data_IF_560817688197
#
_entry.id   IF_560817688197
#
_cell.length_a   1.000
_cell.length_b   1.000
_cell.length_c   1.000
_cell.angle_alpha   90.00
_cell.angle_beta   90.00
_cell.angle_gamma   90.00
#
_symmetry.space_group_name_H-M   'P 1'
#
loop_
_entity.id
_entity.type
_entity.pdbx_description
1 polymer ?
#
# COMPACT_ATOMS: atom_id res chain seq x y z
N UNK A 1 52.58 30.89 -14.03
CA UNK A 1 52.22 30.72 -15.58
C UNK A 1 51.07 29.44 -15.46
N UNK A 2 49.61 30.04 -15.25
CA UNK A 2 48.36 29.06 -14.56
C UNK A 2 48.28 28.15 -15.08
N UNK A 3 48.24 26.80 -15.01
CA UNK A 3 47.71 25.28 -15.92
C UNK A 3 46.23 25.59 -15.87
N UNK A 4 46.10 25.27 -17.12
CA UNK A 4 44.66 25.27 -17.32
C UNK A 4 44.10 23.58 -17.15
N UNK A 5 43.32 22.76 -16.46
CA UNK A 5 43.03 21.81 -16.22
C UNK A 5 42.18 21.96 -17.66
N UNK A 6 41.47 20.72 -18.48
CA UNK A 6 40.71 20.33 -19.30
C UNK A 6 40.52 19.20 -18.30
N UNK A 7 39.19 19.09 -17.62
CA UNK A 7 38.51 18.06 -17.18
C UNK A 7 37.70 17.69 -18.27
N UNK A 8 37.87 16.69 -19.38
CA UNK A 8 37.04 15.71 -20.18
C UNK A 8 36.11 15.07 -19.26
N UNK A 9 34.62 15.61 -19.84
CA UNK A 9 33.80 15.73 -18.62
C UNK A 9 33.58 14.13 -19.59
N UNK A 10 33.34 12.80 -19.88
CA UNK A 10 33.47 11.52 -20.60
C UNK A 10 33.18 10.33 -19.50
N UNK A 11 32.00 10.49 -18.84
CA UNK A 11 32.15 8.87 -18.11
C UNK A 11 30.53 8.81 -17.47
N UNK A 12 28.94 8.56 -17.53
CA UNK A 12 28.81 7.92 -18.62
C UNK A 12 27.40 7.98 -18.92
N UNK A 13 26.96 7.87 -19.62
CA UNK A 13 25.54 7.28 -20.85
C UNK A 13 24.86 5.42 -19.77
N UNK A 14 24.94 5.65 -18.40
CA UNK A 14 24.61 4.05 -18.24
C UNK A 14 23.77 4.78 -16.43
N UNK A 15 22.48 5.10 -16.93
CA UNK A 15 21.49 4.50 -16.04
C UNK A 15 20.01 5.23 -16.55
N UNK A 16 19.46 4.94 -18.35
CA UNK A 16 18.78 4.98 -18.58
C UNK A 16 18.10 3.04 -19.29
N UNK A 17 18.40 2.20 -18.72
CA UNK A 17 18.06 0.80 -18.84
C UNK A 17 17.12 0.47 -17.50
N UNK A 18 17.27 0.99 -16.41
CA UNK A 18 16.63 0.25 -14.96
C UNK A 18 15.65 1.77 -15.16
N UNK A 19 15.57 2.33 -15.33
CA UNK A 19 13.94 3.70 -15.23
C UNK A 19 12.89 3.04 -16.27
N UNK A 20 13.13 2.26 -17.69
CA UNK A 20 12.44 1.71 -18.41
C UNK A 20 11.57 0.63 -17.92
N UNK A 21 12.47 -0.34 -17.70
CA UNK A 21 12.05 -2.01 -17.03
C UNK A 21 10.74 -1.25 -15.88
N UNK A 22 11.40 -0.96 -15.02
CA UNK A 22 10.30 0.14 -13.56
C UNK A 22 9.11 0.65 -14.33
N UNK A 23 9.20 1.67 -15.28
CA UNK A 23 7.87 2.33 -15.73
C UNK A 23 7.05 1.21 -16.20
N UNK A 24 7.16 -0.11 -17.32
CA UNK A 24 6.62 -1.14 -17.13
C UNK A 24 5.70 -1.88 -16.03
N UNK A 25 6.75 -2.43 -15.19
CA UNK A 25 6.10 -3.17 -13.74
C UNK A 25 4.95 -2.24 -13.27
N UNK A 26 5.46 -0.81 -13.11
CA UNK A 26 4.25 0.07 -12.33
C UNK A 26 3.18 0.53 -13.48
N UNK A 27 3.40 0.09 -14.47
CA UNK A 27 1.85 0.09 -15.85
C UNK A 27 1.48 -1.05 -15.65
N UNK A 28 1.67 -2.24 -15.34
CA UNK A 28 0.78 -3.15 -15.05
C UNK A 28 0.26 -3.69 -13.98
N UNK A 29 0.54 -2.17 -12.59
CA UNK A 29 -0.13 -2.62 -11.30
C UNK A 29 -1.14 -1.43 -11.56
N UNK A 30 -1.01 -0.58 -12.41
CA UNK A 30 -2.02 0.19 -12.73
C UNK A 30 -3.88 -1.12 -13.44
N UNK A 31 -4.57 -0.44 -12.90
CA UNK A 31 -6.24 -1.38 -13.34
C UNK A 31 -7.10 -1.13 -12.48
N UNK A 32 -8.34 -1.81 -12.50
CA UNK A 32 -9.92 -1.84 -11.85
C UNK A 32 -9.33 -3.16 -10.76
N UNK A 33 -9.56 -3.25 -9.95
CA UNK A 33 -10.08 -4.10 -8.57
C UNK A 33 -11.15 -4.36 -8.15
N UNK A 34 -11.43 -5.66 -8.07
CA UNK A 34 -13.02 -5.61 -7.36
C UNK A 34 -12.68 -6.91 -6.16
N UNK A 35 -13.77 -6.56 -5.53
CA UNK A 35 -13.86 -7.26 -4.00
C UNK A 35 -15.70 -7.45 -3.89
N UNK A 36 -15.83 -8.56 -3.21
CA UNK A 36 -17.56 -8.38 -2.78
C UNK A 36 -17.82 -8.16 -1.11
N UNK A 37 -18.44 -7.25 -1.04
CA UNK A 37 -18.28 -6.78 0.43
C UNK A 37 -18.83 -7.86 1.02
N UNK A 38 -19.18 -7.61 2.69
CA UNK A 38 -19.75 -8.44 3.41
C UNK A 38 -21.34 -8.65 3.05
N UNK A 39 -22.23 -7.30 2.61
CA UNK A 39 -23.18 -7.38 2.20
C UNK A 39 -23.60 -7.55 0.67
N UNK A 40 -22.82 -8.27 -0.02
CA UNK A 40 -22.93 -8.84 -1.54
C UNK A 40 -22.93 -7.80 -2.44
N UNK A 41 -22.45 -6.49 -1.77
CA UNK A 41 -22.50 -5.41 -2.66
C UNK A 41 -21.05 -5.56 -4.24
N UNK A 42 -21.12 -4.92 -4.84
CA UNK A 42 -19.92 -5.37 -5.50
C UNK A 42 -18.83 -3.99 -5.16
N UNK A 43 -17.36 -3.83 -4.69
CA UNK A 43 -16.68 -3.01 -4.50
C UNK A 43 -15.58 -3.01 -5.28
N UNK A 44 -14.67 -1.57 -5.97
CA UNK A 44 -13.82 -1.85 -7.01
C UNK A 44 -12.97 -0.48 -6.46
N UNK A 45 -11.72 -1.15 -6.36
CA UNK A 45 -10.20 -0.09 -5.99
C UNK A 45 -9.80 -0.02 -7.77
N UNK A 46 -9.63 1.28 -8.13
CA UNK A 46 -9.01 2.04 -9.60
C UNK A 46 -7.38 2.79 -9.16
N UNK A 47 -6.60 2.22 -9.50
CA UNK A 47 -4.97 2.54 -9.28
C UNK A 47 -4.69 2.84 -10.79
N UNK A 48 -4.21 4.09 -11.35
CA UNK A 48 -4.21 4.70 -12.33
C UNK A 48 -2.76 5.62 -12.25
N UNK A 49 -2.41 6.26 -13.29
CA UNK A 49 -0.82 7.01 -12.53
C UNK A 49 -1.14 8.28 -11.70
N UNK A 50 -2.07 8.77 -11.27
CA UNK A 50 -2.46 9.79 -10.90
C UNK A 50 -2.89 9.77 -9.22
N UNK A 51 -3.63 8.41 -9.25
CA UNK A 51 -4.49 8.59 -8.09
C UNK A 51 -4.94 6.71 -7.85
N UNK A 52 -5.21 6.56 -6.87
CA UNK A 52 -5.80 5.58 -6.23
C UNK A 52 -7.78 6.04 -5.82
N UNK A 53 -8.32 5.21 -6.50
CA UNK A 53 -9.65 5.75 -6.06
C UNK A 53 -10.53 4.47 -5.87
N UNK A 54 -11.51 4.89 -4.72
CA UNK A 54 -12.44 4.06 -4.09
C UNK A 54 -13.76 3.75 -4.56
N UNK A 55 -14.65 2.58 -4.72
CA UNK A 55 -15.34 3.03 -5.46
C UNK A 55 -16.60 1.61 -4.62
N UNK A 56 -17.58 2.32 -3.88
CA UNK A 56 -18.66 1.58 -2.68
C UNK A 56 -17.88 0.76 -1.85
N UNK A 57 -16.32 0.68 -1.39
CA UNK A 57 -15.56 -0.03 -0.43
C UNK A 57 -16.27 0.06 0.76
N UNK A 58 -16.31 -0.74 1.44
CA UNK A 58 -16.70 -0.49 2.87
C UNK A 58 -15.48 0.05 3.50
N UNK A 59 -15.53 1.31 4.12
CA UNK A 59 -14.24 1.33 4.74
C UNK A 59 -14.27 0.95 6.25
N UNK A 60 -15.40 0.88 6.69
CA UNK A 60 -15.39 0.25 8.66
C UNK A 60 -14.78 -1.14 8.03
N UNK A 61 -15.00 -2.25 7.24
CA UNK A 61 -14.37 -3.61 6.39
C UNK A 61 -12.50 -3.18 6.32
N UNK A 62 -12.23 -1.89 5.97
CA UNK A 62 -10.85 -1.95 6.35
C UNK A 62 -10.13 -1.34 7.27
N UNK A 63 -10.87 -0.79 7.82
CA UNK A 63 -10.27 -0.29 8.98
C UNK A 63 -10.70 -1.37 10.32
N UNK A 64 -11.14 -2.01 10.04
CA UNK A 64 -11.42 -3.30 10.95
C UNK A 64 -10.30 -4.09 10.94
N UNK A 65 -9.84 -4.49 9.76
CA UNK A 65 -8.85 -5.58 9.39
C UNK A 65 -7.65 -4.49 9.80
N UNK A 66 -7.66 -3.00 9.21
CA UNK A 66 -6.22 -2.69 9.65
C UNK A 66 -5.68 -2.47 11.32
N UNK A 67 -6.93 -2.27 12.12
CA UNK A 67 -6.88 -2.38 13.28
C UNK A 67 -6.36 -4.10 14.21
N UNK A 68 -7.04 -4.88 13.37
CA UNK A 68 -6.77 -6.73 13.76
C UNK A 68 -4.67 -6.74 13.38
N UNK A 69 -4.78 -5.94 12.44
CA UNK A 69 -3.32 -6.54 12.15
C UNK A 69 -2.29 -5.91 12.90
N UNK A 70 -2.69 -4.58 13.06
CA UNK A 70 -1.70 -3.44 13.98
C UNK A 70 -1.53 -4.00 15.63
N UNK A 71 -2.77 -4.83 16.14
CA UNK A 71 -3.17 -5.81 17.30
C UNK A 71 -2.00 -7.24 17.06
N UNK A 72 -2.31 -7.82 16.21
CA UNK A 72 -1.22 -8.89 15.79
C UNK A 72 0.16 -8.58 15.87
N UNK A 73 0.51 -7.05 15.44
CA UNK A 73 1.77 -6.82 15.35
C UNK A 73 2.17 -6.00 17.10
N UNK A 74 1.85 -5.73 17.54
CA UNK A 74 1.97 -5.24 18.92
C UNK A 74 1.87 -6.50 20.09
N UNK A 75 1.23 -7.36 19.57
CA UNK A 75 0.80 -8.25 20.87
C UNK A 75 2.28 -8.89 19.70
N UNK A 76 2.50 -9.02 19.20
CA UNK A 76 3.93 -9.98 18.33
C UNK A 76 5.07 -9.70 19.08
N UNK A 77 4.86 -7.93 19.60
CA UNK A 77 6.30 -7.12 19.44
C UNK A 77 6.36 -7.40 21.35
N UNK A 78 5.18 -6.97 22.06
CA UNK A 78 5.17 -7.37 23.54
C UNK A 78 5.89 -8.70 24.04
N UNK A 79 5.28 -9.44 23.02
CA UNK A 79 5.72 -11.10 23.24
C UNK A 79 6.92 -11.36 23.23
N UNK A 80 7.75 -10.85 22.37
CA UNK A 80 9.09 -10.77 22.27
C UNK A 80 9.85 -10.21 23.27
N UNK A 81 9.33 -9.24 23.73
CA UNK A 81 9.70 -8.28 25.16
C UNK A 81 9.30 -9.20 26.44
N UNK A 82 8.88 -10.35 26.33
CA UNK A 82 8.82 -11.22 27.74
C UNK A 82 7.43 -10.82 28.69
N UNK A 83 6.80 -10.22 27.33
CA UNK A 83 5.11 -9.76 28.06
C UNK A 83 4.34 -10.59 27.36
N UNK A 84 3.60 -11.65 28.51
CA UNK A 84 2.36 -11.94 28.39
C UNK A 84 0.94 -11.31 28.03
N UNK A 85 0.77 -11.59 26.77
CA UNK A 85 -0.28 -10.76 26.62
C UNK A 85 -1.93 -11.75 26.67
N UNK A 86 -2.72 -11.38 27.71
CA UNK A 86 -4.25 -11.96 27.84
C UNK A 86 -5.19 -11.15 26.32
N UNK A 87 -6.01 -11.74 26.36
CA UNK A 87 -7.05 -11.48 25.94
C UNK A 87 -8.08 -10.56 26.27
N UNK A 88 -7.57 -9.59 27.57
CA UNK A 88 -8.34 -8.63 28.22
C UNK A 88 -7.40 -7.83 27.78
N UNK A 89 -5.92 -7.70 27.95
CA UNK A 89 -5.06 -6.90 27.27
C UNK A 89 -5.20 -6.90 25.35
N UNK A 90 -5.06 -7.57 24.68
CA UNK A 90 -5.41 -7.50 23.23
C UNK A 90 -6.84 -6.59 23.18
N UNK A 91 -7.92 -6.78 23.45
CA UNK A 91 -9.12 -5.92 24.03
C UNK A 91 -8.59 -4.41 23.92
N UNK A 92 -7.97 -4.43 25.13
CA UNK A 92 -7.19 -3.15 25.33
C UNK A 92 -6.81 -1.94 24.40
N UNK A 93 -5.95 -3.09 23.36
CA UNK A 93 -5.34 -2.40 22.46
C UNK A 93 -5.90 -2.22 20.90
N UNK A 94 -6.77 -2.55 20.99
CA UNK A 94 -8.36 -2.96 19.86
C UNK A 94 -8.97 -1.67 20.28
N UNK A 95 -9.22 -0.99 21.17
CA UNK A 95 -10.02 -0.21 21.75
C UNK A 95 -9.17 1.07 21.67
N UNK A 96 -8.13 1.03 22.03
CA UNK A 96 -7.01 1.98 21.76
C UNK A 96 -6.50 2.72 19.87
N UNK A 97 -6.24 1.38 19.43
CA UNK A 97 -6.35 1.43 18.12
C UNK A 97 -7.15 2.24 17.58
N UNK A 98 -8.63 1.78 17.51
CA UNK A 98 -9.89 1.84 17.14
C UNK A 98 -10.21 3.41 16.75
N UNK A 99 -9.75 4.08 18.04
CA UNK A 99 -10.16 5.52 18.24
C UNK A 99 -9.00 6.42 17.83
N UNK A 100 -7.55 6.06 17.76
CA UNK A 100 -6.72 6.07 17.29
C UNK A 100 -6.78 6.35 15.33
N UNK A 101 -7.41 5.26 14.67
CA UNK A 101 -7.63 5.65 13.25
C UNK A 101 -8.94 6.30 12.56
N UNK A 102 -8.71 7.23 12.53
CA UNK A 102 -9.96 8.20 11.94
C UNK A 102 -9.92 7.63 10.32
N UNK A 103 -11.05 7.35 9.83
CA UNK A 103 -10.94 6.76 8.75
C UNK A 103 -11.98 7.19 7.38
N UNK A 104 -12.70 8.81 7.98
CA UNK A 104 -13.37 9.48 7.61
C UNK A 104 -12.91 10.00 5.99
N UNK A 105 -14.14 9.69 5.02
CA UNK A 105 -13.49 11.11 3.64
C UNK A 105 -12.56 9.77 2.52
N UNK A 106 -12.88 8.23 2.65
CA UNK A 106 -12.51 7.39 1.78
C UNK A 106 -13.41 6.92 0.98
N UNK A 107 -14.61 7.12 1.03
CA UNK A 107 -16.17 6.22 0.25
C UNK A 107 -16.30 7.50 -0.53
N UNK A 108 -15.57 6.79 -1.84
CA UNK A 108 -15.71 7.85 -3.11
C UNK A 108 -14.65 8.97 -3.38
N UNK A 109 -13.60 8.89 -2.52
CA UNK A 109 -12.67 9.75 -2.75
C UNK A 109 -10.95 9.06 -3.81
N UNK A 110 -10.44 10.15 -4.12
CA UNK A 110 -9.61 9.33 -5.29
C UNK A 110 -8.28 10.34 -4.57
N UNK A 111 -7.24 9.78 -4.35
CA UNK A 111 -5.99 10.00 -3.19
C UNK A 111 -4.36 10.10 -4.50
N UNK A 112 -4.14 10.94 -4.25
CA UNK A 112 -2.76 10.82 -4.66
C UNK A 112 -1.65 9.70 -3.79
N UNK A 113 -0.87 9.00 -4.39
CA UNK A 113 -0.10 7.83 -3.79
C UNK A 113 1.64 7.98 -4.66
N UNK A 114 2.45 7.71 -3.66
CA UNK A 114 3.88 6.89 -3.28
C UNK A 114 3.72 5.53 -4.40
N UNK A 115 4.32 5.37 -5.26
CA UNK A 115 4.77 3.93 -5.63
C UNK A 115 6.20 3.55 -5.64
N UNK A 116 6.49 2.37 -5.02
CA UNK A 116 7.94 1.46 -5.19
C UNK A 116 7.81 0.50 -5.67
N UNK A 117 8.95 -0.70 -7.13
CA UNK A 117 8.66 -1.74 -7.12
C UNK A 117 9.85 -2.11 -6.49
N UNK A 118 9.56 -3.44 -5.80
CA UNK A 118 10.92 -4.61 -5.29
C UNK A 118 10.56 -5.16 -6.59
N UNK A 119 12.00 -5.68 -6.85
CA UNK A 119 12.26 -6.95 -7.89
C UNK A 119 12.75 -8.12 -7.13
N UNK A 120 12.77 -8.32 -5.81
CA UNK A 120 12.98 -9.77 -5.50
C UNK A 120 11.51 -10.64 -5.37
N UNK A 121 10.75 -9.83 -5.19
CA UNK A 121 9.49 -10.52 -4.77
C UNK A 121 8.87 -9.59 -6.22
N UNK A 122 9.33 -9.76 -6.99
CA UNK A 122 7.78 -8.72 -8.43
C UNK A 122 6.97 -7.78 -7.77
N UNK A 123 7.05 -6.60 -6.57
CA UNK A 123 5.67 -6.51 -5.78
C UNK A 123 5.86 -4.89 -6.12
N UNK A 124 4.79 -4.11 -6.53
CA UNK A 124 4.91 -2.67 -6.48
C UNK A 124 4.10 -2.53 -5.58
N UNK A 125 4.63 -1.76 -4.50
CA UNK A 125 3.79 -1.02 -3.20
C UNK A 125 3.41 0.38 -3.85
N UNK A 126 2.00 0.63 -3.05
CA UNK A 126 1.63 1.92 -3.02
C UNK A 126 1.17 2.29 -1.42
N UNK A 127 1.53 3.48 -1.43
CA UNK A 127 1.07 4.35 -0.44
C UNK A 127 0.60 5.35 -0.36
N UNK A 128 -0.58 5.74 0.46
CA UNK A 128 -1.77 6.85 0.17
C UNK A 128 -1.58 7.47 1.39
N UNK A 129 -1.19 8.37 1.56
CA UNK A 129 -1.97 9.52 3.08
C UNK A 129 -3.09 10.28 2.80
N UNK A 130 -3.72 9.93 4.11
CA UNK A 130 -5.76 10.72 4.07
C UNK A 130 -5.08 12.22 4.70
N UNK A 131 -6.50 12.85 4.71
CA UNK A 131 -6.32 14.15 5.33
C UNK A 131 -6.22 14.16 6.56
N UNK A 132 -6.06 13.20 7.64
CA UNK A 132 -5.70 12.49 8.69
C UNK A 132 -4.36 12.28 9.02
N UNK A 133 -3.61 12.32 7.92
CA UNK A 133 -2.25 11.56 8.42
C UNK A 133 -2.52 9.57 8.14
N UNK A 134 -3.35 9.21 8.13
CA UNK A 134 -4.11 7.83 7.85
C UNK A 134 -2.91 7.25 6.86
N UNK A 135 -2.19 6.34 6.24
CA UNK A 135 -1.48 5.61 5.65
C UNK A 135 -2.42 4.53 5.37
N UNK A 136 -2.32 4.03 3.69
CA UNK A 136 -2.90 2.99 3.43
C UNK A 136 -1.84 2.18 2.24
N UNK A 137 -1.66 1.02 2.69
CA UNK A 137 -0.64 0.12 1.72
C UNK A 137 -1.19 -0.54 1.17
N UNK A 138 -0.64 -0.59 0.07
CA UNK A 138 -1.75 -1.83 -0.77
C UNK A 138 -0.02 -2.30 -1.71
N UNK A 139 -0.19 -3.41 -2.03
CA UNK A 139 1.12 -4.37 -2.58
C UNK A 139 0.63 -5.28 -3.51
N UNK A 140 0.83 -4.83 -4.78
CA UNK A 140 0.37 -5.54 -6.19
C UNK A 140 1.43 -6.57 -6.52
N UNK A 141 1.13 -7.92 -6.09
CA UNK A 141 2.22 -8.60 -6.89
C UNK A 141 1.91 -9.00 -8.58
N UNK A 142 2.76 -9.18 -8.51
CA UNK A 142 2.87 -9.34 -10.47
C UNK A 142 3.16 -10.91 -10.90
N UNK A 143 3.17 -11.38 -10.20
CA UNK A 143 3.44 -13.41 -10.38
C UNK A 143 1.79 -13.29 -10.08
N UNK A 144 1.23 -12.91 -8.85
CA UNK A 144 -0.10 -13.74 -8.89
C UNK A 144 -1.52 -12.51 -9.52
N UNK A 145 -1.22 -11.66 -9.97
CA UNK A 145 -1.75 -10.23 -10.28
C UNK A 145 -2.80 -10.45 -8.87
N UNK A 146 -2.91 -10.30 -8.02
CA UNK A 146 -3.62 -9.71 -7.00
C UNK A 146 -3.17 -8.50 -6.37
N UNK A 147 -3.93 -7.65 -6.02
CA UNK A 147 -4.01 -6.37 -5.03
C UNK A 147 -4.25 -6.39 -3.60
N UNK A 148 -2.88 -6.37 -2.61
CA UNK A 148 -3.65 -6.57 -1.37
C UNK A 148 -3.59 -5.71 -0.56
N UNK A 149 -4.21 -5.67 0.75
CA UNK A 149 -4.93 -4.64 1.35
C UNK A 149 -4.73 -5.13 2.73
N UNK A 150 -4.03 -5.01 3.29
CA UNK A 150 -3.92 -6.10 4.64
C UNK A 150 -3.86 -7.32 4.21
N UNK A 151 -5.20 -7.87 4.87
CA UNK A 151 -5.37 -9.48 4.64
C UNK A 151 -6.79 -9.76 3.82
N UNK A 152 -6.86 -8.65 2.93
CA UNK A 152 -8.10 -9.02 1.88
C UNK A 152 -7.05 -8.41 0.12
N UNK A 153 -7.55 -9.24 -0.44
CA UNK A 153 -7.13 -9.90 -1.62
C UNK A 153 -8.17 -9.40 -2.73
N UNK A 154 -7.70 -8.38 -3.76
CA UNK A 154 -8.63 -8.09 -5.00
C UNK A 154 -8.00 -8.32 -6.14
N UNK A 155 -9.41 -8.79 -6.20
CA UNK A 155 -8.72 -9.48 -8.49
C UNK A 155 -8.61 -8.65 -9.28
N UNK A 156 -7.76 -8.64 -9.96
CA UNK A 156 -7.49 -7.41 -11.40
C UNK A 156 -8.88 -7.93 -11.99
N UNK A 157 -9.77 -7.22 -12.45
CA UNK A 157 -11.04 -7.08 -13.35
C UNK A 157 -10.64 -7.84 -14.86
N UNK A 158 -11.49 -7.94 -15.18
CA UNK A 158 -11.56 -8.88 -16.38
C UNK A 158 -12.18 -7.67 -17.35
N UNK A 159 -11.61 -7.05 -18.25
CA UNK A 159 -11.77 -6.20 -18.99
C UNK A 159 -12.55 -7.07 -20.33
#
# INVERSE_FOLDING_TARGET
>A
MKKKVVIVLLTGCMLLLGACSNANNFAKAYGSFEYINSDGSASGIVIDKEAVQFENVDMDELKNMKVAFEVQKEVAALEREGVTVDEQKKEDIRQKLNQEFEWSGFGDAKFEYTAEYEEDSQTVYFESVTGNQNELFFSYDLNTQKLSIYNVEFAKASK
#
